data_IF_044428018707
#
_entry.id   IF_044428018707
#
_cell.length_a   1.000
_cell.length_b   1.000
_cell.length_c   1.000
_cell.angle_alpha   90.00
_cell.angle_beta   90.00
_cell.angle_gamma   90.00
#
_symmetry.space_group_name_H-M   'P 1'
#
loop_
_entity.id
_entity.type
_entity.pdbx_description
1 polymer ?
#
# COMPACT_ATOMS: atom_id res chain seq x y z
N UNK A 1 11.14 -24.48 8.95
CA UNK A 1 11.57 -24.09 7.27
C UNK A 1 11.24 -22.57 7.32
N UNK A 2 12.70 -21.91 6.92
CA UNK A 2 12.39 -20.60 6.99
C UNK A 2 11.29 -19.97 6.25
N UNK A 3 10.90 -20.75 5.21
CA UNK A 3 9.85 -20.39 4.13
C UNK A 3 8.51 -20.23 4.84
N UNK A 4 8.03 -20.61 6.12
CA UNK A 4 6.74 -20.51 7.14
C UNK A 4 7.14 -19.22 8.04
N UNK A 5 8.18 -18.93 7.96
CA UNK A 5 8.09 -17.80 9.10
C UNK A 5 8.44 -16.64 8.11
N UNK A 6 8.67 -16.55 6.99
CA UNK A 6 8.88 -15.58 5.60
C UNK A 6 7.04 -15.65 5.34
N UNK A 7 6.04 -16.49 5.29
CA UNK A 7 4.71 -16.47 4.95
C UNK A 7 4.16 -16.03 6.26
N UNK A 8 4.58 -16.44 7.48
CA UNK A 8 3.92 -16.55 8.60
C UNK A 8 4.22 -14.74 9.06
N UNK A 9 4.93 -13.88 8.70
CA UNK A 9 5.16 -12.55 8.90
C UNK A 9 4.54 -11.65 7.87
N UNK A 10 4.02 -12.32 6.63
CA UNK A 10 3.32 -11.87 5.65
C UNK A 10 1.60 -11.40 5.71
N UNK A 11 1.82 -12.16 6.61
CA UNK A 11 0.43 -13.21 7.56
C UNK A 11 0.06 -12.12 8.32
N UNK A 12 1.07 -11.81 9.41
CA UNK A 12 1.05 -11.17 10.35
C UNK A 12 0.90 -9.62 10.17
N UNK A 13 0.79 -9.20 8.59
CA UNK A 13 0.93 -7.64 8.13
C UNK A 13 -0.18 -7.01 9.30
N UNK A 14 0.00 -5.98 10.02
CA UNK A 14 -1.08 -4.72 10.06
C UNK A 14 -1.84 -4.56 9.68
N UNK A 15 -3.03 -4.58 9.27
CA UNK A 15 -4.19 -4.20 8.50
C UNK A 15 -4.21 -2.77 8.26
N UNK A 16 -3.81 -1.83 7.20
CA UNK A 16 -4.26 -0.94 7.23
C UNK A 16 -5.61 -0.15 7.27
N UNK A 17 -6.19 0.03 8.25
CA UNK A 17 -7.74 0.37 8.14
C UNK A 17 -8.13 1.90 7.80
N UNK A 18 -7.09 3.14 7.90
CA UNK A 18 -7.35 4.16 7.82
C UNK A 18 -6.44 4.63 5.83
N UNK A 19 -7.22 4.33 4.77
CA UNK A 19 -7.01 4.67 3.63
C UNK A 19 -5.87 6.04 3.74
N UNK A 20 -6.02 7.05 4.69
CA UNK A 20 -5.42 8.25 5.00
C UNK A 20 -3.66 8.20 5.46
N UNK A 21 -3.84 6.87 5.77
CA UNK A 21 -2.33 6.34 6.92
C UNK A 21 -0.93 5.98 5.51
N UNK A 22 -0.75 7.09 5.44
CA UNK A 22 0.47 6.93 3.95
C UNK A 22 1.37 5.94 4.84
N UNK A 23 2.00 5.81 5.69
CA UNK A 23 2.65 5.71 6.92
C UNK A 23 2.71 3.92 6.71
N UNK A 24 1.09 3.36 7.09
CA UNK A 24 1.12 2.17 6.75
C UNK A 24 1.13 1.50 5.91
N UNK A 25 0.56 2.30 4.71
CA UNK A 25 0.56 1.73 3.40
C UNK A 25 1.81 1.38 2.77
N UNK A 26 2.91 2.36 3.02
CA UNK A 26 4.32 2.00 2.95
C UNK A 26 4.82 1.12 3.54
N UNK A 27 4.74 0.86 4.72
CA UNK A 27 4.92 -0.07 5.74
C UNK A 27 4.84 -1.02 4.73
N UNK A 28 3.37 -1.45 5.05
CA UNK A 28 2.78 -3.13 4.31
C UNK A 28 3.73 -3.02 3.12
N UNK A 29 3.64 -2.08 2.00
CA UNK A 29 4.46 -2.48 0.41
C UNK A 29 5.84 -2.73 0.97
N UNK A 30 6.69 -1.84 1.64
CA UNK A 30 8.26 -2.17 1.85
C UNK A 30 8.02 -3.93 2.73
N UNK A 31 6.94 -4.33 3.54
CA UNK A 31 7.37 -6.13 3.88
C UNK A 31 6.69 -6.48 3.27
N UNK A 32 5.83 -6.70 2.29
CA UNK A 32 5.11 -7.62 1.39
C UNK A 32 6.36 -7.53 0.15
N UNK A 33 6.78 -6.26 -0.26
CA UNK A 33 8.17 -6.62 -1.21
C UNK A 33 9.54 -7.58 -0.47
N UNK A 34 9.74 -7.11 0.52
CA UNK A 34 10.78 -7.79 1.03
C UNK A 34 10.46 -8.80 1.28
N UNK A 35 9.62 -9.81 1.85
CA UNK A 35 9.02 -11.14 1.89
C UNK A 35 8.95 -12.11 0.39
N UNK A 36 8.60 -11.30 -0.82
CA UNK A 36 8.49 -11.38 -1.93
C UNK A 36 10.20 -12.03 -2.58
N UNK A 37 10.70 -11.06 -2.25
CA UNK A 37 12.36 -11.01 -3.12
C UNK A 37 13.20 -11.73 -2.11
N UNK A 38 12.51 -12.54 -0.91
CA UNK A 38 13.05 -12.81 0.09
C UNK A 38 12.35 -14.61 -0.45
N UNK A 39 11.31 -15.04 -0.73
CA UNK A 39 10.68 -15.94 -1.55
C UNK A 39 11.40 -16.32 -2.59
N UNK A 40 11.35 -15.00 -3.91
CA UNK A 40 12.21 -15.44 -5.03
C UNK A 40 14.10 -16.05 -4.83
N UNK A 41 14.56 -15.46 -3.78
CA UNK A 41 15.35 -15.57 -3.60
C UNK A 41 15.64 -17.21 -3.43
N UNK A 42 14.92 -17.71 -2.63
CA UNK A 42 14.53 -19.21 -2.18
C UNK A 42 14.33 -20.25 -3.32
N UNK A 43 14.18 -19.42 -4.51
CA UNK A 43 13.75 -20.22 -5.51
C UNK A 43 12.38 -20.50 -5.79
N UNK A 44 11.28 -19.60 -5.07
CA UNK A 44 9.64 -19.85 -5.37
C UNK A 44 9.74 -18.71 -6.39
N UNK A 45 8.72 -19.20 -7.82
CA UNK A 45 8.48 -18.30 -8.57
C UNK A 45 7.10 -17.34 -8.38
N UNK A 46 7.36 -16.51 -8.31
CA UNK A 46 6.40 -15.38 -8.25
C UNK A 46 4.49 -16.17 -8.23
N UNK A 47 4.66 -16.44 -9.38
CA UNK A 47 3.20 -17.45 -9.70
C UNK A 47 2.57 -18.41 -8.86
N UNK A 48 3.64 -19.45 -7.81
CA UNK A 48 3.44 -20.55 -7.13
C UNK A 48 2.66 -19.89 -6.10
N UNK A 49 2.73 -18.40 -5.58
CA UNK A 49 2.15 -17.86 -4.37
C UNK A 49 1.48 -16.39 -4.98
N UNK A 50 1.56 -16.26 -5.69
CA UNK A 50 0.55 -15.18 -6.08
C UNK A 50 -0.89 -15.08 -5.65
N UNK A 51 -1.07 -16.25 -6.19
CA UNK A 51 -3.00 -16.48 -5.80
C UNK A 51 -3.32 -17.03 -4.47
N UNK A 52 -1.95 -17.09 -3.23
CA UNK A 52 -2.37 -17.30 -1.95
C UNK A 52 -1.87 -15.71 -1.85
N UNK A 53 -1.14 -15.07 -1.73
CA UNK A 53 -0.51 -13.59 -1.51
C UNK A 53 -1.43 -12.55 -1.47
N UNK A 54 -2.28 -12.59 -2.94
CA UNK A 54 -2.70 -11.69 -3.43
C UNK A 54 -4.33 -11.78 -2.57
N UNK A 55 -4.80 -12.08 -2.08
CA UNK A 55 -6.16 -12.01 -1.48
C UNK A 55 -5.96 -11.87 0.12
N UNK A 56 -4.49 -12.32 0.46
CA UNK A 56 -3.89 -11.90 1.73
C UNK A 56 -3.79 -10.10 1.89
N UNK A 57 -2.68 -9.80 0.93
CA UNK A 57 -2.37 -8.57 1.12
C UNK A 57 -3.55 -7.49 0.74
N UNK A 58 -4.85 -8.06 -0.07
CA UNK A 58 -6.16 -7.10 -0.58
C UNK A 58 -6.69 -7.08 0.47
N UNK A 59 -6.94 -8.28 1.73
CA UNK A 59 -7.36 -7.85 3.07
C UNK A 59 -6.34 -7.15 4.06
N UNK A 60 -5.67 -6.87 4.36
CA UNK A 60 -4.31 -6.02 4.52
C UNK A 60 -4.48 -4.45 4.35
N UNK A 61 -5.64 -4.40 3.22
CA UNK A 61 -5.51 -2.77 2.86
C UNK A 61 -6.43 -2.16 3.05
N UNK A 62 -7.37 -1.07 2.98
CA UNK A 62 -8.49 -0.23 3.03
C UNK A 62 -9.54 -1.45 1.82
N UNK A 63 -10.79 -1.53 2.23
CA UNK A 63 -11.99 -1.51 1.14
C UNK A 63 -11.85 -0.62 -0.27
N UNK A 64 -11.78 0.48 0.52
CA UNK A 64 -11.59 1.45 -0.64
C UNK A 64 -10.40 1.40 -1.96
N UNK A 65 -9.38 1.15 -1.09
CA UNK A 65 -8.28 1.03 -2.18
C UNK A 65 -8.70 -1.08 -2.53
N UNK A 66 -9.01 -1.62 -1.84
CA UNK A 66 -9.19 -2.54 -2.48
C UNK A 66 -10.44 -3.13 -4.03
N UNK A 67 -11.41 -2.00 -3.60
CA UNK A 67 -12.33 -1.59 -4.61
C UNK A 67 -11.89 -0.75 -5.62
N UNK A 68 -10.86 0.00 -5.91
CA UNK A 68 -9.98 1.43 -6.61
C UNK A 68 -9.25 -0.20 -7.26
N UNK A 69 -8.58 -0.92 -6.82
CA UNK A 69 -7.89 -1.86 -7.66
C UNK A 69 -8.61 -2.90 -8.68
N UNK A 70 -9.36 -3.57 -7.94
CA UNK A 70 -10.83 -4.14 -8.46
C UNK A 70 -11.19 -3.53 -9.78
N UNK A 71 -11.69 -2.09 -9.72
CA UNK A 71 -12.32 -1.29 -10.79
C UNK A 71 -10.61 -1.21 -12.19
N UNK A 72 -9.46 -1.07 -11.34
CA UNK A 72 -8.31 -1.07 -12.29
C UNK A 72 -7.93 -1.98 -13.31
N UNK A 73 -8.39 -3.43 -12.61
CA UNK A 73 -7.91 -4.92 -12.60
C UNK A 73 -9.31 -5.52 -13.66
N UNK A 74 -10.11 -4.97 -14.36
CA UNK A 74 -10.90 -5.88 -14.90
C UNK A 74 -10.76 -6.12 -16.44
N UNK A 75 -9.67 -5.30 -16.97
CA UNK A 75 -8.99 -5.24 -18.03
C UNK A 75 -7.81 -6.13 -18.56
N UNK A 76 -6.60 -6.09 -17.20
CA UNK A 76 -5.19 -6.67 -17.40
C UNK A 76 -4.75 -8.34 -16.08
N UNK A 77 -6.22 -8.60 -15.92
CA UNK A 77 -5.75 -9.40 -14.79
C UNK A 77 -4.85 -9.48 -13.54
N UNK A 78 -5.46 -10.33 -12.63
CA UNK A 78 -5.15 -10.16 -11.59
C UNK A 78 -3.89 -10.77 -10.75
N UNK A 79 -2.69 -10.40 -10.93
CA UNK A 79 -1.68 -10.63 -10.38
C UNK A 79 -0.66 -9.77 -9.16
N UNK A 80 -0.52 -10.47 -8.27
CA UNK A 80 0.81 -9.97 -7.53
C UNK A 80 1.20 -8.82 -7.36
N UNK A 81 2.28 -8.34 -8.62
CA UNK A 81 2.37 -7.91 -9.57
C UNK A 81 2.41 -6.52 -9.57
N UNK A 82 0.86 -6.49 -9.81
CA UNK A 82 0.12 -5.54 -10.79
C UNK A 82 -0.60 -4.94 -9.30
N UNK A 83 -1.05 -5.79 -8.35
CA UNK A 83 -1.54 -5.39 -6.71
C UNK A 83 0.11 -4.46 -6.16
N UNK A 84 0.89 -5.04 -6.46
CA UNK A 84 2.19 -4.39 -5.70
C UNK A 84 2.75 -2.88 -6.31
N UNK A 85 2.55 -2.89 -7.77
CA UNK A 85 2.82 -1.66 -8.29
C UNK A 85 1.46 -0.69 -7.96
N UNK A 86 0.10 -0.95 -7.64
CA UNK A 86 -0.94 -0.42 -7.35
C UNK A 86 -0.64 -0.15 -6.02
N UNK A 87 -0.38 -0.28 -5.10
CA UNK A 87 -0.10 0.13 -3.89
C UNK A 87 1.18 1.10 -3.87
N UNK A 88 2.32 0.91 -5.06
CA UNK A 88 3.16 1.71 -4.67
C UNK A 88 2.75 3.28 -5.10
N UNK A 89 2.11 2.80 -6.61
CA UNK A 89 1.11 4.43 -7.18
C UNK A 89 0.82 4.96 -6.04
N UNK A 90 -0.31 4.35 -5.31
CA UNK A 90 -1.46 5.02 -4.84
C UNK A 90 -0.51 5.51 -3.15
N UNK A 91 0.61 5.04 -2.78
CA UNK A 91 0.98 5.81 -1.25
C UNK A 91 1.82 7.27 -1.82
N UNK A 92 2.54 6.44 -2.91
CA UNK A 92 3.73 8.23 -3.78
C UNK A 92 2.55 9.13 -3.74
N UNK A 93 1.27 8.63 -4.72
CA UNK A 93 0.82 10.21 -4.95
C UNK A 93 -0.17 10.92 -3.70
N UNK A 94 -0.40 9.98 -3.00
CA UNK A 94 -1.00 10.78 -1.41
C UNK A 94 0.37 11.42 -0.57
N UNK A 95 1.86 11.07 -0.76
CA UNK A 95 2.47 11.80 -0.65
C UNK A 95 3.00 12.55 -1.11
N UNK A 96 2.65 12.65 -2.16
CA UNK A 96 2.92 13.87 -3.32
C UNK A 96 1.71 15.40 -2.92
N UNK A 97 0.41 14.77 -2.88
CA UNK A 97 -1.01 14.93 -2.34
C UNK A 97 -0.52 15.97 -1.44
N UNK A 98 -0.07 15.70 -0.32
CA UNK A 98 0.22 15.64 1.39
C UNK A 98 1.40 17.01 0.82
N UNK A 99 2.37 16.96 0.56
CA UNK A 99 3.75 17.43 0.27
C UNK A 99 2.99 19.18 -0.46
N UNK A 100 2.23 18.85 -1.52
CA UNK A 100 1.64 19.82 -1.96
C UNK A 100 0.53 20.71 -0.70
N UNK A 101 -0.15 19.88 -0.48
CA UNK A 101 -1.23 20.75 0.22
C UNK A 101 -0.14 21.58 1.72
N UNK A 102 1.03 20.59 2.42
CA UNK A 102 1.75 21.76 2.83
C UNK A 102 2.28 22.77 2.59
N UNK A 103 2.47 22.70 1.51
CA UNK A 103 3.27 23.40 0.53
C UNK A 103 2.06 24.94 0.09
N UNK A 104 1.14 24.23 0.01
CA UNK A 104 -0.20 25.98 -0.55
C UNK A 104 -0.70 25.93 0.82
N UNK A 105 -0.62 25.65 2.09
CA UNK A 105 -0.58 26.32 3.48
C UNK A 105 0.43 27.10 3.59
N UNK A 106 1.69 26.96 3.02
CA UNK A 106 2.74 28.01 3.15
C UNK A 106 2.55 29.27 3.07
N UNK A 107 2.16 28.87 1.05
CA UNK A 107 2.36 30.36 0.43
C UNK A 107 1.21 31.10 0.72
N UNK A 108 -0.26 30.27 1.42
CA UNK A 108 -1.36 31.16 1.71
C UNK A 108 -1.78 30.83 3.67
N UNK A 109 -1.17 31.82 4.41
CA UNK A 109 -1.73 31.04 5.42
C UNK A 109 -2.96 32.09 5.63
N UNK A 110 -3.83 31.65 5.23
CA UNK A 110 -5.12 31.76 6.24
C UNK A 110 -4.80 32.69 7.51
N UNK A 111 -5.21 34.24 6.50
CA UNK A 111 -5.06 35.05 7.87
C UNK A 111 -6.65 35.15 8.75
N UNK A 112 -6.69 33.86 9.61
CA UNK A 112 -8.02 34.23 10.64
C UNK A 112 -7.84 35.03 11.93
N UNK A 113 -8.16 36.12 11.44
CA UNK A 113 -9.25 36.75 12.65
C UNK A 113 -8.48 37.16 13.38
N UNK A 114 -7.91 38.21 13.39
CA UNK A 114 -7.82 39.35 15.33
C UNK A 114 -8.46 40.16 14.88
N UNK A 115 -10.22 40.16 15.54
CA UNK A 115 -11.31 41.36 16.03
C UNK A 115 -11.94 41.21 16.98
N UNK A 116 -11.09 41.49 18.32
CA UNK A 116 -11.44 41.52 19.74
C UNK A 116 -11.99 42.98 19.47
N UNK A 117 -13.55 43.49 19.94
CA UNK A 117 -13.59 44.35 19.82
C UNK A 117 -14.78 44.11 20.51
#
# INVERSE_FOLDING_TARGET
MLINAHLSNLLNLTPVRNPTDIVGLRNLYDRAETQIRSLESLGVKGGSYSNLLTPILLKQIPSELALEFNHSQRDEGFDLSALLRFLHLEFRSRERASQINNQTMSLFPSTARQNKK
#
